data_IF_660281986625
#
_entry.id   IF_660281986625
#
_cell.length_a   1.000
_cell.length_b   1.000
_cell.length_c   1.000
_cell.angle_alpha   90.00
_cell.angle_beta   90.00
_cell.angle_gamma   90.00
#
_symmetry.space_group_name_H-M   'P 1'
#
loop_
_entity.id
_entity.type
_entity.pdbx_description
1 polymer ?
#
# COMPACT_ATOMS: atom_id res chain seq x y z
N UNK A 1 15.78 -8.40 -13.72
CA UNK A 1 15.79 -8.56 -12.47
C UNK A 1 17.10 -7.87 -11.74
N UNK A 2 17.82 -6.80 -10.88
CA UNK A 2 18.44 -6.77 -10.23
C UNK A 2 19.36 -7.89 -9.72
N UNK A 3 20.21 -7.87 -10.26
CA UNK A 3 21.34 -9.00 -10.09
C UNK A 3 22.64 -8.71 -8.52
N UNK A 4 21.75 -7.81 -7.62
CA UNK A 4 23.02 -7.73 -6.17
C UNK A 4 22.27 -8.65 -5.56
N UNK A 5 23.44 -9.01 -4.56
CA UNK A 5 23.58 -9.76 -3.53
C UNK A 5 21.98 -9.99 -3.02
N UNK A 6 21.61 -9.22 -2.46
CA UNK A 6 20.39 -8.67 -1.45
C UNK A 6 19.28 -9.53 -1.87
N UNK A 7 18.73 -8.89 -3.81
CA UNK A 7 17.72 -9.09 -4.38
C UNK A 7 17.96 -10.49 -4.72
N UNK A 8 19.21 -11.34 -5.09
CA UNK A 8 19.11 -13.02 -5.12
C UNK A 8 18.47 -13.21 -3.79
N UNK A 9 19.14 -12.67 -2.70
CA UNK A 9 18.96 -13.74 -1.59
C UNK A 9 17.60 -13.58 -1.33
N UNK A 10 16.90 -12.57 -1.44
CA UNK A 10 15.54 -12.48 -0.92
C UNK A 10 14.81 -12.99 -2.01
N UNK A 11 15.02 -13.19 -3.07
CA UNK A 11 14.04 -13.85 -4.52
C UNK A 11 14.20 -15.34 -4.03
N UNK A 12 15.57 -16.18 -3.36
CA UNK A 12 15.52 -17.32 -2.86
C UNK A 12 14.90 -17.78 -1.55
N UNK A 13 14.38 -16.57 -0.82
CA UNK A 13 13.75 -16.69 0.33
C UNK A 13 12.54 -16.95 -0.29
N UNK A 14 12.14 -16.24 -0.83
CA UNK A 14 10.63 -15.85 -1.70
C UNK A 14 10.12 -17.02 -2.34
N UNK A 15 10.82 -17.85 -2.83
CA UNK A 15 10.75 -18.74 -3.93
C UNK A 15 10.87 -20.00 -3.16
N UNK A 16 12.16 -20.27 -1.92
CA UNK A 16 11.85 -21.37 -1.62
C UNK A 16 11.82 -21.55 -0.23
N UNK A 17 11.83 -20.67 0.25
CA UNK A 17 11.38 -20.93 2.36
C UNK A 17 10.39 -20.80 2.78
N UNK A 18 9.74 -19.48 2.30
CA UNK A 18 8.39 -18.35 2.18
C UNK A 18 6.99 -19.54 2.99
N UNK A 19 7.27 -20.26 2.22
CA UNK A 19 5.80 -21.11 1.79
C UNK A 19 5.84 -22.34 2.88
N UNK A 20 7.47 -22.50 3.36
CA UNK A 20 7.43 -23.60 4.07
C UNK A 20 7.62 -23.44 5.45
N UNK A 21 7.19 -21.89 5.90
CA UNK A 21 7.32 -21.24 7.15
C UNK A 21 6.10 -21.67 7.89
N UNK A 22 5.45 -22.39 8.40
CA UNK A 22 4.37 -23.20 8.94
C UNK A 22 3.87 -22.34 9.99
N UNK A 23 4.85 -22.46 11.02
CA UNK A 23 4.79 -22.11 12.42
C UNK A 23 4.88 -20.90 12.50
N UNK A 24 4.37 -20.21 13.64
CA UNK A 24 5.24 -19.00 13.67
C UNK A 24 6.61 -18.12 13.68
N UNK A 25 7.00 -17.96 12.87
CA UNK A 25 8.46 -17.69 12.52
C UNK A 25 8.62 -15.99 12.14
N UNK A 26 9.54 -15.40 13.15
CA UNK A 26 10.21 -14.34 12.62
C UNK A 26 11.64 -14.55 11.64
N UNK A 27 11.75 -13.63 10.11
CA UNK A 27 12.65 -13.78 9.51
C UNK A 27 13.45 -12.10 10.06
N UNK A 28 14.63 -12.34 10.26
CA UNK A 28 15.06 -10.98 10.34
C UNK A 28 16.36 -10.40 10.10
N UNK A 29 16.93 -9.12 9.75
CA UNK A 29 17.91 -8.64 9.15
C UNK A 29 18.05 -8.88 7.51
N UNK A 30 16.80 -8.07 7.18
CA UNK A 30 17.04 -8.38 5.83
C UNK A 30 17.50 -7.45 4.65
N UNK A 31 17.88 -7.58 3.93
CA UNK A 31 19.00 -6.61 2.91
C UNK A 31 18.28 -5.86 2.65
N UNK A 32 19.62 -4.37 2.70
CA UNK A 32 19.58 -3.10 2.17
C UNK A 32 18.81 -3.31 0.98
N UNK A 33 18.74 -4.18 -0.04
CA UNK A 33 18.56 -3.30 -1.17
C UNK A 33 17.04 -3.79 -1.68
N UNK A 34 16.77 -4.56 -0.16
CA UNK A 34 15.10 -4.91 -0.52
C UNK A 34 14.35 -3.77 1.00
N UNK A 35 15.21 -2.90 1.53
CA UNK A 35 14.40 -2.33 2.56
C UNK A 35 14.89 -1.08 2.59
N UNK A 36 14.36 -0.29 1.73
CA UNK A 36 14.96 0.96 1.24
C UNK A 36 14.53 2.00 2.96
N UNK A 37 13.36 1.41 3.78
CA UNK A 37 13.15 2.33 4.45
C UNK A 37 13.36 2.54 5.86
N UNK A 38 14.26 1.04 5.97
CA UNK A 38 14.91 0.32 7.12
C UNK A 38 16.01 1.22 7.42
N UNK A 39 16.55 0.97 8.89
CA UNK A 39 18.10 1.33 9.50
C UNK A 39 18.68 0.37 9.02
N UNK A 40 20.39 0.79 8.51
CA UNK A 40 21.08 -0.52 8.84
C UNK A 40 21.32 -1.10 10.06
N UNK A 41 21.73 -2.44 10.39
CA UNK A 41 22.11 -2.95 11.21
C UNK A 41 23.27 -2.19 11.82
N UNK A 42 23.81 -1.80 12.85
CA UNK A 42 25.01 -1.84 13.53
C UNK A 42 25.77 -2.63 13.38
N UNK A 43 25.50 -3.88 13.38
CA UNK A 43 26.66 -5.00 13.44
C UNK A 43 27.11 -5.02 12.18
N UNK A 44 25.96 -5.58 10.54
CA UNK A 44 26.19 -5.70 9.41
C UNK A 44 25.67 -4.34 8.30
N UNK A 45 26.62 -3.56 7.61
CA UNK A 45 26.06 -2.61 7.48
C UNK A 45 25.10 -3.40 5.97
N UNK A 46 25.42 -4.05 5.34
CA UNK A 46 25.08 -4.95 4.26
C UNK A 46 23.47 -4.95 4.69
N UNK A 47 23.32 -5.18 6.12
CA UNK A 47 21.46 -5.58 6.42
C UNK A 47 20.91 -4.89 7.26
N UNK A 48 19.32 -4.93 7.21
CA UNK A 48 18.99 -4.37 8.13
C UNK A 48 18.18 -4.49 9.44
N UNK A 49 18.01 -3.10 10.03
CA UNK A 49 17.34 -3.79 11.70
C UNK A 49 15.40 -3.67 11.16
N UNK A 50 15.09 -5.11 10.21
CA UNK A 50 13.91 -5.14 9.81
C UNK A 50 13.68 -6.72 10.30
N UNK A 51 12.45 -7.27 10.39
CA UNK A 51 11.61 -8.50 10.34
C UNK A 51 10.78 -8.79 10.05
N UNK A 52 10.25 -9.94 9.14
CA UNK A 52 8.85 -9.93 9.30
C UNK A 52 8.46 -11.13 9.58
N UNK A 53 7.29 -11.53 10.07
CA UNK A 53 6.75 -12.38 10.66
C UNK A 53 5.94 -13.38 9.73
N UNK A 54 5.56 -14.83 9.56
CA UNK A 54 5.11 -15.15 9.02
C UNK A 54 4.33 -16.81 9.80
N UNK A 55 3.01 -16.86 9.50
CA UNK A 55 2.28 -17.91 10.06
C UNK A 55 1.83 -18.68 8.87
N UNK A 56 1.76 -19.61 9.00
CA UNK A 56 1.02 -20.48 7.75
C UNK A 56 1.22 -20.38 5.87
N UNK A 57 2.78 -19.89 6.29
CA UNK A 57 3.62 -19.81 4.93
C UNK A 57 2.21 -18.42 4.06
N UNK A 58 2.15 -17.54 5.48
CA UNK A 58 2.06 -16.50 4.97
C UNK A 58 2.14 -15.42 6.05
N UNK A 59 2.76 -13.91 5.65
CA UNK A 59 3.25 -12.68 6.40
C UNK A 59 2.29 -11.89 7.00
N UNK A 60 2.34 -12.05 8.27
CA UNK A 60 1.40 -11.68 9.17
C UNK A 60 1.68 -10.04 8.98
N UNK A 61 3.07 -9.85 9.29
CA UNK A 61 3.18 -8.52 9.65
C UNK A 61 4.85 -8.02 9.26
N UNK A 62 5.09 -6.93 9.29
CA UNK A 62 6.38 -6.15 9.08
C UNK A 62 6.95 -5.49 9.56
N UNK A 63 7.70 -5.36 10.25
CA UNK A 63 8.30 -4.15 11.04
C UNK A 63 9.98 -4.00 11.02
N UNK A 64 10.45 -2.64 11.44
CA UNK A 64 11.71 -2.08 11.11
C UNK A 64 11.70 -1.08 12.35
N UNK A 65 13.18 -0.70 12.51
CA UNK A 65 13.72 0.64 12.70
C UNK A 65 13.79 1.42 11.65
N UNK A 66 12.97 2.66 11.98
CA UNK A 66 13.02 3.67 10.89
C UNK A 66 14.06 4.00 10.56
N UNK A 67 14.68 4.49 9.05
CA UNK A 67 15.12 5.29 8.90
C UNK A 67 15.38 6.84 9.23
N UNK A 68 16.46 7.15 10.13
CA UNK A 68 16.04 8.14 10.53
C UNK A 68 17.38 9.38 9.74
N UNK A 69 17.90 9.13 9.10
CA UNK A 69 18.87 9.80 8.86
C UNK A 69 18.67 10.25 7.05
N UNK A 70 18.46 11.39 6.88
CA UNK A 70 17.95 12.30 5.62
C UNK A 70 18.67 12.03 4.49
N UNK A 71 20.10 11.66 4.90
CA UNK A 71 21.41 11.83 3.88
C UNK A 71 21.51 10.48 3.01
N UNK A 72 20.87 9.17 4.03
CA UNK A 72 21.24 7.55 3.29
C UNK A 72 20.05 7.67 3.11
N UNK A 73 18.93 8.30 3.34
CA UNK A 73 17.12 7.62 2.89
C UNK A 73 17.40 8.80 1.14
N UNK A 74 18.04 9.84 1.05
CA UNK A 74 17.81 10.14 -0.36
C UNK A 74 18.99 9.31 -1.05
N UNK A 75 19.47 9.01 -0.88
CA UNK A 75 20.87 8.18 -1.12
C UNK A 75 19.93 6.63 -2.03
N UNK A 76 19.27 5.89 -0.50
CA UNK A 76 18.53 4.98 -1.57
C UNK A 76 17.26 5.36 -2.35
N UNK A 77 16.30 6.51 -2.04
CA UNK A 77 15.51 6.46 -3.38
C UNK A 77 15.94 6.84 -4.14
N UNK A 78 17.25 7.25 -4.52
CA UNK A 78 17.80 7.70 -5.39
C UNK A 78 18.13 6.80 -6.27
N UNK A 79 18.58 5.30 -5.48
CA UNK A 79 19.03 4.10 -6.26
C UNK A 79 17.62 3.34 -6.72
N UNK A 80 16.62 3.55 -5.81
CA UNK A 80 15.15 3.19 -6.14
C UNK A 80 14.80 3.58 -7.85
N UNK A 81 14.99 4.99 -8.12
CA UNK A 81 14.51 5.91 -9.28
C UNK A 81 15.85 5.17 -10.18
N UNK A 82 16.59 4.59 -9.97
CA UNK A 82 17.62 4.05 -10.95
C UNK A 82 16.99 2.86 -11.72
N UNK A 83 16.50 2.16 -11.06
CA UNK A 83 16.22 0.54 -10.47
C UNK A 83 14.74 0.81 -11.54
N UNK A 84 13.96 1.63 -10.95
CA UNK A 84 12.97 2.13 -11.93
C UNK A 84 13.12 2.38 -13.15
N UNK A 85 13.76 3.52 -13.73
CA UNK A 85 14.66 3.66 -14.77
C UNK A 85 15.25 2.44 -15.77
N UNK A 86 15.22 1.19 -15.02
CA UNK A 86 15.79 -0.05 -15.78
C UNK A 86 14.72 -0.84 -16.04
N UNK A 87 13.40 -0.71 -15.76
CA UNK A 87 12.43 -1.50 -15.71
C UNK A 87 11.84 -2.24 -14.71
N UNK A 88 11.92 -1.74 -13.74
CA UNK A 88 11.29 -2.55 -12.28
C UNK A 88 10.34 -1.64 -11.81
N UNK A 89 9.00 -1.94 -12.21
CA UNK A 89 8.01 -1.35 -11.83
C UNK A 89 7.12 -1.16 -10.49
N UNK A 90 7.58 -2.15 -9.57
CA UNK A 90 7.77 -2.42 -8.45
C UNK A 90 8.95 -1.16 -7.27
N UNK A 91 9.64 -0.64 -7.89
CA UNK A 91 10.83 0.10 -7.43
C UNK A 91 9.81 1.62 -7.08
N UNK A 92 10.21 1.88 -5.97
CA UNK A 92 10.22 3.36 -5.55
C UNK A 92 10.49 4.66 -5.97
N UNK A 93 9.38 5.86 -5.97
CA UNK A 93 9.88 6.93 -7.10
C UNK A 93 10.62 7.92 -5.54
N UNK A 94 11.36 8.89 -6.73
CA UNK A 94 11.69 10.25 -5.10
C UNK A 94 10.55 10.76 -4.52
N UNK A 95 10.93 10.58 -3.49
CA UNK A 95 10.32 11.46 -2.57
C UNK A 95 10.59 12.63 -1.56
N UNK A 96 10.60 13.63 -2.16
CA UNK A 96 11.53 15.27 -1.80
C UNK A 96 10.57 15.40 -0.16
N UNK A 97 9.40 15.23 -0.23
CA UNK A 97 8.69 15.63 0.82
C UNK A 97 9.29 14.70 2.15
N UNK A 98 8.88 13.46 2.23
CA UNK A 98 10.00 12.66 2.96
C UNK A 98 11.01 12.81 3.41
N UNK A 99 11.86 13.06 2.33
CA UNK A 99 13.27 13.36 2.76
C UNK A 99 13.59 15.17 3.80
N UNK A 100 12.70 15.65 3.06
CA UNK A 100 12.77 17.33 3.61
C UNK A 100 11.96 17.04 5.17
N UNK A 101 10.85 16.19 5.41
CA UNK A 101 10.32 15.96 6.85
C UNK A 101 11.74 15.26 8.04
N UNK A 102 12.16 14.34 6.95
CA UNK A 102 13.45 13.91 8.07
C UNK A 102 14.43 14.65 8.42
N UNK A 103 15.11 15.82 7.59
CA UNK A 103 15.50 17.25 7.90
C UNK A 103 15.50 17.85 8.98
N UNK A 104 13.99 17.76 9.32
CA UNK A 104 13.32 18.57 10.53
C UNK A 104 13.66 17.24 11.83
N UNK A 105 13.99 16.26 11.78
CA UNK A 105 14.25 15.03 12.62
C UNK A 105 13.45 13.94 12.74
N UNK A 106 13.52 12.96 13.17
CA UNK A 106 12.80 11.31 13.51
C UNK A 106 13.96 11.14 14.52
N UNK A 107 12.95 11.01 15.57
CA UNK A 107 13.77 10.51 16.74
C UNK A 107 13.54 8.80 16.35
N UNK A 108 14.57 7.99 17.10
CA UNK A 108 14.83 6.60 16.99
C UNK A 108 13.16 6.13 17.15
N UNK A 109 12.90 5.92 16.38
CA UNK A 109 11.38 4.94 16.14
C UNK A 109 11.64 3.87 15.47
N UNK A 110 10.29 2.93 15.85
CA UNK A 110 9.99 1.76 15.23
C UNK A 110 8.97 1.63 14.50
N UNK A 111 8.85 0.89 13.46
CA UNK A 111 7.57 1.26 12.88
C UNK A 111 7.01 -0.62 12.48
N UNK A 112 5.72 -0.75 12.89
CA UNK A 112 5.12 -2.16 12.90
C UNK A 112 3.61 -1.64 11.63
N UNK A 113 3.64 -2.41 10.36
CA UNK A 113 2.53 -2.94 9.95
C UNK A 113 2.23 -4.34 10.48
N UNK A 114 0.93 -4.56 10.27
CA UNK A 114 0.24 -6.02 10.67
C UNK A 114 -1.23 -6.03 9.69
N UNK A 115 -0.81 -7.04 9.01
CA UNK A 115 -2.38 -7.67 8.03
C UNK A 115 -3.33 -7.97 8.95
N UNK A 116 -4.72 -6.88 9.45
CA UNK A 116 -5.73 -7.05 9.83
C UNK A 116 -6.73 -8.43 9.00
N UNK A 117 -6.44 -8.12 7.71
CA UNK A 117 -7.25 -8.75 6.58
C UNK A 117 -6.82 -10.34 6.95
N UNK A 118 -5.31 -10.78 6.98
CA UNK A 118 -4.45 -11.71 6.65
C UNK A 118 -5.10 -12.19 8.13
N UNK A 119 -5.02 -11.67 8.94
CA UNK A 119 -5.10 -12.00 10.47
C UNK A 119 -7.13 -12.57 10.69
N UNK A 120 -7.74 -12.15 10.12
CA UNK A 120 -8.93 -12.25 9.97
C UNK A 120 -9.53 -13.76 9.29
N UNK A 121 -8.34 -13.94 8.28
CA UNK A 121 -8.54 -14.75 7.33
C UNK A 121 -8.08 -16.05 8.13
N UNK A 122 -6.80 -16.43 8.94
CA UNK A 122 -6.77 -17.07 9.82
C UNK A 122 -7.32 -17.98 11.09
N UNK A 123 -8.16 -16.65 11.18
CA UNK A 123 -8.97 -17.22 12.57
C UNK A 123 -10.54 -17.34 12.29
N UNK A 124 -10.71 -16.82 10.76
CA UNK A 124 -12.19 -17.43 10.29
C UNK A 124 -11.58 -18.83 9.68
N UNK A 125 -10.71 -19.07 9.50
CA UNK A 125 -10.42 -20.24 9.07
C UNK A 125 -10.19 -20.40 7.45
N UNK A 126 -10.62 -18.97 6.57
CA UNK A 126 -10.53 -19.27 5.42
C UNK A 126 -9.00 -18.83 4.27
N UNK A 127 -9.34 -19.00 3.35
CA UNK A 127 -8.17 -19.35 1.75
C UNK A 127 -8.71 -17.87 1.11
N UNK A 128 -8.84 -17.12 1.28
CA UNK A 128 -9.90 -15.64 0.66
C UNK A 128 -10.11 -14.60 1.46
N UNK A 129 -9.30 -13.80 0.96
CA UNK A 129 -9.59 -12.24 1.81
C UNK A 129 -10.98 -11.88 1.29
N UNK A 130 -11.41 -12.53 0.30
CA UNK A 130 -12.63 -11.53 0.00
C UNK A 130 -13.77 -12.33 1.09
N UNK A 131 -13.88 -13.42 2.14
CA UNK A 131 -14.80 -13.25 2.70
C UNK A 131 -14.53 -13.31 3.81
N UNK A 132 -13.31 -12.21 4.38
CA UNK A 132 -13.15 -11.57 5.43
C UNK A 132 -13.65 -10.01 5.24
N UNK A 133 -13.61 -9.35 3.90
CA UNK A 133 -13.48 -7.87 3.49
C UNK A 133 -15.19 -8.06 3.29
N UNK A 134 -15.98 -7.10 3.92
CA UNK A 134 -17.63 -7.08 3.99
C UNK A 134 -17.75 -6.29 2.69
N UNK A 135 -17.11 -5.47 1.65
CA UNK A 135 -17.42 -5.10 0.61
C UNK A 135 -16.29 -5.59 -0.58
N UNK A 136 -15.57 -6.71 -0.56
CA UNK A 136 -14.37 -7.21 -1.71
C UNK A 136 -14.72 -6.35 -3.09
N UNK A 137 -13.71 -5.86 -3.89
CA UNK A 137 -13.98 -5.35 -5.28
C UNK A 137 -13.82 -6.39 -6.24
N UNK A 138 -14.67 -7.17 -6.44
CA UNK A 138 -15.23 -8.31 -7.54
C UNK A 138 -14.88 -7.85 -9.10
N UNK A 139 -14.07 -8.52 -10.01
CA UNK A 139 -14.40 -8.42 -11.29
C UNK A 139 -15.60 -8.30 -11.80
N UNK A 140 -15.97 -7.27 -12.79
CA UNK A 140 -17.17 -6.77 -13.35
C UNK A 140 -17.54 -8.23 -14.21
N UNK A 141 -18.66 -8.96 -13.60
CA UNK A 141 -19.82 -10.19 -14.46
C UNK A 141 -19.45 -9.20 -16.18
N UNK A 142 -19.07 -9.54 -16.72
CA UNK A 142 -19.45 -9.58 -18.03
C UNK A 142 -21.10 -9.60 -18.27
N UNK A 143 -21.38 -8.68 -19.04
CA UNK A 143 -22.84 -8.59 -18.97
C UNK A 143 -22.76 -8.58 -20.34
N UNK A 144 -23.09 -9.44 -21.10
CA UNK A 144 -23.50 -9.88 -22.66
C UNK A 144 -23.45 -8.46 -23.40
N UNK A 145 -22.56 -8.06 -24.17
CA UNK A 145 -22.75 -6.52 -24.61
C UNK A 145 -23.27 -7.14 -25.24
N UNK A 146 -24.68 -6.08 -25.46
CA UNK A 146 -26.06 -5.67 -26.13
C UNK A 146 -25.30 -5.43 -27.47
N UNK A 147 -25.58 -6.36 -28.37
CA UNK A 147 -24.93 -6.31 -30.20
C UNK A 147 -25.12 -4.64 -30.19
N UNK A 148 -24.37 -4.10 -30.65
CA UNK A 148 -24.27 -2.63 -30.78
C UNK A 148 -24.60 -2.68 -32.72
N UNK A 149 -26.45 -2.75 -32.89
CA UNK A 149 -26.50 -2.38 -34.15
C UNK A 149 -25.80 -1.57 -34.94
N UNK A 150 -25.11 -1.73 -36.18
CA UNK A 150 -24.14 -0.58 -37.41
C UNK A 150 -24.71 0.89 -37.23
N UNK A 151 -24.15 1.34 -35.97
CA UNK A 151 -24.28 2.70 -36.95
C UNK A 151 -23.70 2.71 -38.56
N UNK A 152 -24.68 3.03 -39.14
CA UNK A 152 -24.46 3.63 -40.80
C UNK A 152 -23.15 4.70 -40.28
N UNK A 153 -21.95 4.47 -41.16
CA UNK A 153 -20.91 5.48 -40.85
C UNK A 153 -21.41 6.93 -41.66
N UNK A 154 -21.63 7.35 -40.99
CA UNK A 154 -21.55 9.01 -41.70
C UNK A 154 -20.52 9.56 -41.88
N UNK A 155 -19.46 9.55 -43.14
CA UNK A 155 -18.86 10.20 -43.51
C UNK A 155 -18.73 11.77 -43.39
N UNK A 156 -18.45 12.81 -42.14
CA UNK A 156 -18.33 14.01 -42.12
C UNK A 156 -16.61 14.53 -41.96
N UNK A 157 -16.05 15.26 -43.38
CA UNK A 157 -15.06 15.74 -43.40
C UNK A 157 -14.93 16.76 -41.98
N UNK A 158 -13.25 17.31 -41.71
CA UNK A 158 -13.02 18.49 -41.54
C UNK A 158 -13.41 19.55 -41.25
N UNK A 159 -13.16 19.54 -39.37
CA UNK A 159 -12.53 20.51 -38.98
C UNK A 159 -12.63 20.78 -37.56
N UNK A 160 -10.80 21.60 -37.29
CA UNK A 160 -10.62 21.85 -35.84
C UNK A 160 -11.91 22.40 -35.12
N UNK A 161 -11.91 22.19 -33.66
CA UNK A 161 -12.65 22.70 -32.61
C UNK A 161 -12.62 22.06 -31.77
N UNK A 162 -11.78 22.72 -30.52
CA UNK A 162 -11.32 21.97 -29.20
C UNK A 162 -12.66 22.24 -28.50
N UNK A 163 -12.78 21.29 -27.75
CA UNK A 163 -14.18 20.85 -26.87
C UNK A 163 -13.62 21.48 -25.85
N UNK A 164 -13.78 22.68 -25.31
CA UNK A 164 -14.15 22.83 -23.87
C UNK A 164 -15.47 22.63 -23.00
N UNK A 165 -14.86 21.80 -22.17
CA UNK A 165 -15.42 21.18 -21.24
C UNK A 165 -15.97 22.09 -20.19
N UNK A 166 -16.86 22.61 -20.21
CA UNK A 166 -16.98 22.95 -18.95
C UNK A 166 -17.77 22.94 -18.16
N UNK A 167 -16.69 22.82 -17.16
CA UNK A 167 -16.92 21.50 -16.18
C UNK A 167 -17.88 22.47 -14.86
N UNK A 168 -19.06 23.03 -15.11
CA UNK A 168 -20.08 23.09 -14.00
C UNK A 168 -19.40 22.61 -12.81
N UNK A 169 -18.91 23.70 -11.56
CA UNK A 169 -18.66 23.41 -10.13
C UNK A 169 -19.98 23.83 -9.69
N UNK A 170 -20.76 22.90 -9.97
CA UNK A 170 -21.71 23.24 -8.43
C UNK A 170 -20.99 22.61 -7.07
N UNK A 171 -20.89 23.73 -6.26
CA UNK A 171 -20.18 24.39 -5.55
C UNK A 171 -21.54 23.41 -4.50
N UNK A 172 -20.84 22.49 -3.84
CA UNK A 172 -22.06 21.89 -2.81
C UNK A 172 -22.38 22.69 -1.42
N UNK A 173 -23.18 22.84 -1.39
CA UNK A 173 -23.78 23.93 -0.33
C UNK A 173 -23.68 23.01 0.97
N UNK A 174 -22.69 23.58 1.65
CA UNK A 174 -22.56 22.48 3.14
C UNK A 174 -23.30 23.64 4.51
N UNK A 175 -23.89 24.71 4.06
CA UNK A 175 -24.31 25.39 4.89
C UNK A 175 -24.90 24.74 6.14
N UNK A 176 -26.08 23.89 5.55
CA UNK A 176 -26.78 23.19 6.14
C UNK A 176 -26.39 21.54 7.11
N UNK A 177 -25.11 21.60 7.03
CA UNK A 177 -24.16 20.01 7.42
C UNK A 177 -23.95 20.58 8.82
N UNK A 178 -25.15 19.80 9.88
CA UNK A 178 -24.22 19.48 10.74
C UNK A 178 -23.16 18.56 11.33
N UNK A 179 -21.86 18.63 11.41
CA UNK A 179 -21.28 18.06 11.86
C UNK A 179 -21.05 18.01 13.16
N UNK A 180 -21.83 17.06 13.69
CA UNK A 180 -20.95 16.22 15.11
C UNK A 180 -20.22 16.20 15.18
N UNK A 181 -19.22 16.75 16.44
CA UNK A 181 -17.70 16.23 16.67
C UNK A 181 -17.77 14.76 16.73
N UNK A 182 -16.79 14.01 16.04
CA UNK A 182 -17.33 12.26 15.80
C UNK A 182 -16.08 12.10 17.01
N UNK A 183 -15.47 12.91 17.76
CA UNK A 183 -15.35 12.48 19.01
C UNK A 183 -15.44 13.24 20.26
N UNK A 184 -15.93 12.79 21.04
CA UNK A 184 -16.12 12.95 22.70
C UNK A 184 -14.48 12.87 23.23
N UNK A 185 -14.20 13.87 24.23
CA UNK A 185 -12.49 13.36 24.63
C UNK A 185 -12.25 12.01 25.13
N UNK A 186 -13.17 11.48 25.37
CA UNK A 186 -12.98 10.15 25.93
C UNK A 186 -14.17 9.28 25.06
N UNK A 187 -14.04 8.04 23.86
CA UNK A 187 -15.04 7.32 23.84
C UNK A 187 -14.90 5.59 24.34
N UNK A 188 -15.69 5.24 25.56
CA UNK A 188 -15.36 4.04 25.83
C UNK A 188 -16.31 2.88 25.06
N UNK A 189 -15.09 1.89 25.28
CA UNK A 189 -15.61 0.91 24.45
C UNK A 189 -16.88 0.08 24.13
N UNK A 190 -17.83 0.62 25.04
CA UNK A 190 -19.33 0.57 25.15
C UNK A 190 -20.10 1.12 24.06
N UNK A 191 -19.71 2.70 24.12
CA UNK A 191 -20.10 3.62 23.37
C UNK A 191 -19.65 3.19 21.83
N UNK A 192 -18.26 2.77 21.53
CA UNK A 192 -18.09 2.39 20.25
C UNK A 192 -18.62 1.45 19.88
N UNK A 193 -19.04 0.41 20.56
CA UNK A 193 -19.91 -0.93 20.30
C UNK A 193 -21.30 -0.57 19.32
N UNK A 194 -21.62 0.22 19.99
CA UNK A 194 -23.37 1.05 19.80
C UNK A 194 -23.14 1.76 18.52
N UNK A 195 -22.28 1.83 17.99
CA UNK A 195 -21.49 3.27 16.87
C UNK A 195 -22.19 2.16 15.21
N UNK A 196 -23.20 2.93 14.83
CA UNK A 196 -23.25 2.15 13.85
C UNK A 196 -22.83 2.76 12.33
N UNK A 197 -22.20 2.33 11.88
CA UNK A 197 -21.29 2.26 10.77
C UNK A 197 -21.94 1.93 9.42
N UNK A 198 -22.49 3.10 8.44
CA UNK A 198 -23.05 2.79 7.56
C UNK A 198 -22.72 3.30 6.32
N UNK A 199 -22.59 2.79 4.67
CA UNK A 199 -21.90 3.09 4.04
C UNK A 199 -22.70 3.92 3.34
N UNK A 200 -22.43 5.02 3.27
CA UNK A 200 -23.69 6.62 2.32
C UNK A 200 -23.08 6.11 1.02
N UNK A 201 -23.80 5.89 0.00
CA UNK A 201 -23.78 5.98 -1.61
C UNK A 201 -24.31 7.68 -1.69
N UNK A 202 -22.97 8.29 -2.17
CA UNK A 202 -23.29 9.84 -2.53
C UNK A 202 -23.90 9.70 -4.16
N UNK A 203 -25.22 10.28 -4.12
CA UNK A 203 -25.58 10.45 -5.46
C UNK A 203 -25.28 11.53 -6.57
#
# INVERSE_FOLDING_TARGET
VDKTWGNALYETFDQKVEETLIQPTFITMYPVEVSPLAKRSSSDPHLTERYEMFICGCEMGNAFTELNDPMDQYERFKAQVEKRANGDDEAEMMDEDYVTALEYGLPPTGGLGFGIDRCAMMLCGTDSIRDVILFPTMKPIDTPKAEKKPEEAAVIGGAKGAVEVEIKDELIDFSNVQIEPLFADQVDFETFSKSDFRAVKIK
#
